data_IF_789744556595
#
_entry.id   IF_789744556595
#
_cell.length_a   1.000
_cell.length_b   1.000
_cell.length_c   1.000
_cell.angle_alpha   90.00
_cell.angle_beta   90.00
_cell.angle_gamma   90.00
#
_symmetry.space_group_name_H-M   'P 1'
#
loop_
_entity.id
_entity.type
_entity.pdbx_description
1 polymer ?
#
# COMPACT_ATOMS: atom_id res chain seq x y z
N UNK A 1 -56.82 32.62 8.17
CA UNK A 1 -56.54 30.90 8.58
C UNK A 1 -56.14 29.93 8.24
N UNK A 2 -54.74 30.00 8.20
CA UNK A 2 -53.79 28.95 8.02
C UNK A 2 -52.87 28.75 9.04
N UNK A 3 -52.73 28.69 10.33
CA UNK A 3 -51.61 28.72 11.30
C UNK A 3 -51.07 27.38 12.01
N UNK A 4 -51.07 26.64 11.35
CA UNK A 4 -51.55 25.14 11.88
C UNK A 4 -50.20 24.89 10.97
N UNK A 5 -49.81 25.21 10.19
CA UNK A 5 -48.40 24.55 8.93
C UNK A 5 -47.06 24.64 10.20
N UNK A 6 -46.55 25.43 10.60
CA UNK A 6 -45.59 25.25 11.62
C UNK A 6 -44.92 24.04 12.58
N UNK A 7 -45.76 24.10 13.29
CA UNK A 7 -46.33 23.23 14.35
C UNK A 7 -46.14 21.87 13.76
N UNK A 8 -46.47 21.41 12.66
CA UNK A 8 -46.32 20.08 11.90
C UNK A 8 -45.13 19.73 11.65
N UNK A 9 -44.28 21.15 11.03
CA UNK A 9 -43.26 21.03 10.46
C UNK A 9 -42.22 20.77 12.09
N UNK A 10 -42.57 21.70 13.16
CA UNK A 10 -41.61 21.55 13.94
C UNK A 10 -41.26 20.16 14.61
N UNK A 11 -42.11 19.33 14.51
CA UNK A 11 -42.82 18.04 15.26
C UNK A 11 -41.75 17.15 14.25
N UNK A 12 -42.04 17.07 13.08
CA UNK A 12 -41.30 16.48 11.21
C UNK A 12 -40.13 16.73 11.41
N UNK A 13 -39.12 18.17 11.72
CA UNK A 13 -37.66 18.35 11.93
C UNK A 13 -37.31 17.63 13.31
N UNK A 14 -38.38 17.84 14.19
CA UNK A 14 -38.10 17.00 15.61
C UNK A 14 -37.75 15.74 15.18
N UNK A 15 -38.46 14.35 14.45
CA UNK A 15 -38.51 13.85 14.48
C UNK A 15 -37.40 13.54 13.32
N UNK A 16 -37.30 14.11 11.94
CA UNK A 16 -36.04 13.62 11.38
C UNK A 16 -34.67 13.76 11.96
N UNK A 17 -34.52 14.62 13.15
CA UNK A 17 -33.19 14.77 14.10
C UNK A 17 -33.01 13.50 15.01
N UNK A 18 -34.22 13.44 15.27
CA UNK A 18 -33.88 11.98 16.06
C UNK A 18 -34.29 11.16 15.63
N UNK A 19 -34.60 10.47 14.09
CA UNK A 19 -34.19 9.55 13.38
C UNK A 19 -32.76 9.42 12.45
N UNK A 20 -31.89 10.77 12.40
CA UNK A 20 -30.66 11.09 11.88
C UNK A 20 -29.99 10.58 13.15
N UNK A 21 -30.11 10.63 14.48
CA UNK A 21 -29.64 10.84 16.00
C UNK A 21 -29.17 9.43 16.09
N UNK A 22 -30.29 8.44 15.77
CA UNK A 22 -30.42 6.91 15.63
C UNK A 22 -29.31 6.59 14.79
N UNK A 23 -29.74 7.26 13.74
CA UNK A 23 -28.68 6.08 12.53
C UNK A 23 -26.80 5.98 12.36
N UNK A 24 -26.91 7.58 12.98
CA UNK A 24 -25.51 7.73 13.53
C UNK A 24 -25.25 7.26 14.76
N UNK A 25 -26.09 7.19 15.98
CA UNK A 25 -25.49 6.18 17.09
C UNK A 25 -25.59 4.62 16.68
N UNK A 26 -26.12 4.03 15.85
CA UNK A 26 -26.24 2.80 15.33
C UNK A 26 -24.99 2.33 14.48
N UNK A 27 -24.71 3.93 13.62
CA UNK A 27 -23.38 3.21 12.94
C UNK A 27 -22.19 3.31 13.66
N UNK A 28 -22.39 4.53 14.93
CA UNK A 28 -21.53 4.21 15.50
C UNK A 28 -20.74 3.14 16.71
N UNK A 29 -21.87 2.87 16.80
CA UNK A 29 -22.17 1.10 17.81
C UNK A 29 -21.79 0.59 17.12
N UNK A 30 -22.31 -0.12 15.68
CA UNK A 30 -21.74 -1.17 14.70
C UNK A 30 -20.26 -0.96 14.58
N UNK A 31 -19.85 0.27 14.45
CA UNK A 31 -18.22 0.56 13.72
C UNK A 31 -17.14 -0.13 15.16
N UNK A 32 -18.14 0.05 16.24
CA UNK A 32 -17.66 -0.10 17.61
C UNK A 32 -17.38 -1.97 18.11
N UNK A 33 -17.87 -2.71 17.36
CA UNK A 33 -18.79 -4.07 17.22
C UNK A 33 -17.26 -4.61 17.04
N UNK A 34 -16.06 -5.17 17.82
CA UNK A 34 -15.18 -6.21 17.38
C UNK A 34 -15.86 -6.78 15.94
N UNK A 35 -15.22 -6.99 15.19
CA UNK A 35 -15.37 -7.72 13.72
C UNK A 35 -16.33 -7.07 12.95
N UNK A 36 -16.93 -5.84 13.40
CA UNK A 36 -17.65 -5.32 12.60
C UNK A 36 -17.68 -4.88 11.35
N UNK A 37 -16.40 -4.80 11.02
CA UNK A 37 -15.85 -4.97 9.83
C UNK A 37 -14.81 -5.97 9.62
N UNK A 38 -15.23 -7.01 8.75
CA UNK A 38 -13.72 -7.88 8.42
C UNK A 38 -12.75 -6.99 7.39
N UNK A 39 -12.75 -6.11 7.91
CA UNK A 39 -11.15 -5.35 6.95
C UNK A 39 -10.44 -6.44 6.33
N UNK A 40 -9.83 -6.63 4.83
CA UNK A 40 -8.75 -7.91 4.36
C UNK A 40 -9.02 -8.72 4.43
N UNK A 41 -10.38 -9.18 4.49
CA UNK A 41 -10.75 -10.25 3.63
C UNK A 41 -10.93 -10.83 2.45
N UNK A 42 -9.76 -11.53 1.19
CA UNK A 42 -9.97 -11.51 0.38
C UNK A 42 -10.76 -12.74 -0.46
N UNK A 43 -12.17 -12.77 -0.53
CA UNK A 43 -12.41 -13.88 -0.50
C UNK A 43 -12.72 -13.49 -2.75
N UNK A 44 -12.15 -14.65 -2.63
CA UNK A 44 -12.27 -15.19 -4.57
C UNK A 44 -13.65 -14.90 -4.60
N UNK A 45 -14.13 -15.24 -6.25
CA UNK A 45 -15.40 -15.62 -6.49
C UNK A 45 -15.88 -16.96 -6.65
N UNK A 46 -14.54 -17.67 -6.54
CA UNK A 46 -15.04 -19.00 -6.03
C UNK A 46 -14.88 -19.40 -4.92
N UNK A 47 -14.60 -18.95 -3.65
CA UNK A 47 -14.66 -19.07 -2.40
C UNK A 47 -16.32 -18.24 -2.31
N UNK A 48 -16.57 -17.40 -2.53
CA UNK A 48 -18.10 -17.29 -2.30
C UNK A 48 -18.75 -18.20 -3.00
N UNK A 49 -18.71 -18.89 -4.20
CA UNK A 49 -19.69 -19.59 -4.38
C UNK A 49 -19.53 -21.14 -3.60
N UNK A 50 -18.55 -21.57 -3.43
CA UNK A 50 -18.39 -22.53 -2.09
C UNK A 50 -18.75 -22.06 -0.47
N UNK A 51 -19.34 -20.89 -0.38
CA UNK A 51 -19.38 -20.48 0.61
C UNK A 51 -21.05 -20.76 0.47
N UNK A 52 -21.70 -20.10 -0.52
CA UNK A 52 -23.26 -20.47 -1.09
C UNK A 52 -23.97 -21.99 -1.10
N UNK A 53 -22.96 -22.86 -2.17
CA UNK A 53 -22.75 -24.37 -1.68
C UNK A 53 -22.94 -24.70 -0.37
N UNK A 54 -21.82 -24.85 0.38
CA UNK A 54 -22.44 -24.96 1.68
C UNK A 54 -23.34 -24.52 2.31
N UNK A 55 -23.41 -23.42 2.58
CA UNK A 55 -25.42 -22.83 2.92
C UNK A 55 -26.08 -23.80 2.54
N UNK A 56 -26.30 -23.31 1.13
CA UNK A 56 -27.35 -24.41 0.42
C UNK A 56 -27.22 -25.98 1.07
N UNK A 57 -26.37 -26.75 1.58
CA UNK A 57 -26.16 -27.85 2.08
C UNK A 57 -26.84 -28.24 3.57
N UNK A 58 -25.95 -27.11 4.10
CA UNK A 58 -26.55 -27.13 5.64
C UNK A 58 -28.03 -26.90 5.92
N UNK A 59 -28.94 -25.97 4.88
CA UNK A 59 -30.44 -25.42 4.36
C UNK A 59 -31.38 -27.38 4.19
N UNK A 60 -30.38 -27.63 3.53
CA UNK A 60 -30.88 -29.07 2.85
C UNK A 60 -30.65 -30.27 3.77
N UNK A 61 -29.38 -30.27 4.44
CA UNK A 61 -29.28 -30.79 5.72
C UNK A 61 -30.42 -30.86 7.05
N UNK A 62 -31.07 -29.60 7.29
CA UNK A 62 -32.16 -29.48 8.31
C UNK A 62 -33.33 -29.61 7.46
N UNK A 63 -33.67 -29.45 6.22
CA UNK A 63 -34.70 -29.82 5.60
C UNK A 63 -34.69 -31.29 5.03
N UNK A 64 -33.87 -31.97 4.63
CA UNK A 64 -34.59 -33.29 4.10
C UNK A 64 -33.67 -34.35 5.45
N UNK A 65 -32.83 -33.54 6.59
CA UNK A 65 -32.02 -35.00 7.34
C UNK A 65 -31.20 -35.95 6.90
N UNK A 66 -31.09 -35.95 5.56
CA UNK A 66 -30.24 -36.99 5.48
C UNK A 66 -28.70 -36.27 5.27
N UNK A 67 -27.82 -37.49 5.62
CA UNK A 67 -25.99 -37.85 5.48
C UNK A 67 -25.53 -37.41 4.67
N UNK A 68 -25.80 -37.39 3.51
CA UNK A 68 -25.42 -36.90 2.05
C UNK A 68 -25.20 -35.17 2.15
N UNK A 69 -26.25 -34.80 2.70
CA UNK A 69 -25.56 -33.26 2.86
C UNK A 69 -24.32 -32.77 3.52
N UNK A 70 -24.41 -33.97 4.72
CA UNK A 70 -22.83 -33.50 5.59
C UNK A 70 -21.89 -33.85 4.91
N UNK A 71 -21.72 -34.96 3.67
CA UNK A 71 -20.67 -35.05 3.42
C UNK A 71 -20.40 -34.09 2.03
N UNK A 72 -21.25 -33.72 1.29
CA UNK A 72 -21.22 -32.56 0.18
C UNK A 72 -21.12 -31.73 1.44
N UNK A 73 -21.49 -30.59 2.19
CA UNK A 73 -21.12 -29.68 2.95
C UNK A 73 -19.44 -30.06 3.22
N UNK A 74 -19.29 -30.95 4.05
CA UNK A 74 -18.05 -30.87 4.21
C UNK A 74 -16.55 -31.28 3.22
N UNK A 75 -17.30 -31.18 2.09
CA UNK A 75 -16.58 -31.22 1.04
C UNK A 75 -16.19 -29.61 0.25
N UNK A 76 -17.04 -29.13 0.31
CA UNK A 76 -17.36 -27.64 0.46
C UNK A 76 -16.20 -26.82 1.24
N UNK A 77 -16.74 -27.03 2.15
CA UNK A 77 -15.56 -26.33 3.50
C UNK A 77 -14.22 -27.20 3.10
N UNK A 78 -13.86 -27.83 3.16
CA UNK A 78 -12.62 -28.62 2.89
C UNK A 78 -11.93 -27.69 1.77
N UNK A 79 -12.65 -27.83 0.73
CA UNK A 79 -12.28 -27.00 -0.45
C UNK A 79 -11.67 -25.35 -0.06
N UNK A 80 -12.82 -24.69 0.57
CA UNK A 80 -12.60 -23.36 0.97
C UNK A 80 -11.09 -23.44 1.81
N UNK A 81 -10.95 -24.37 2.92
CA UNK A 81 -10.15 -24.40 3.91
C UNK A 81 -8.56 -24.71 2.96
N UNK A 82 -8.59 -25.56 1.51
CA UNK A 82 -7.67 -25.56 1.01
C UNK A 82 -7.08 -24.41 0.18
N UNK A 83 -8.19 -23.28 -0.41
CA UNK A 83 -8.45 -22.17 -1.15
C UNK A 83 -7.54 -21.36 -0.08
N UNK A 84 -7.70 -20.82 0.79
CA UNK A 84 -7.62 -20.15 2.58
C UNK A 84 -6.14 -20.28 2.40
N UNK A 85 -5.55 -21.83 2.70
CA UNK A 85 -4.66 -22.39 2.61
C UNK A 85 -3.53 -21.69 1.54
N UNK A 86 -3.94 -22.16 1.04
CA UNK A 86 -3.01 -21.91 -0.71
C UNK A 86 -2.80 -20.20 -1.30
N UNK A 87 -3.67 -19.52 -0.76
CA UNK A 87 -4.17 -17.89 -0.83
C UNK A 87 -3.00 -17.46 0.26
N UNK A 88 -2.98 -17.89 1.37
CA UNK A 88 -1.89 -18.04 2.68
C UNK A 88 -0.72 -18.02 2.46
N UNK A 89 -0.43 -19.51 1.66
CA UNK A 89 0.80 -19.74 1.25
C UNK A 89 1.41 -18.96 0.37
N UNK A 90 1.02 -18.38 -0.64
CA UNK A 90 1.58 -17.89 -1.98
C UNK A 90 1.74 -16.46 -1.24
N UNK A 91 1.09 -15.48 -0.25
CA UNK A 91 1.10 -14.24 0.11
C UNK A 91 2.48 -14.36 1.06
N UNK A 92 2.76 -15.62 1.55
CA UNK A 92 4.45 -15.61 2.13
C UNK A 92 5.21 -15.44 1.72
N UNK A 93 5.64 -16.08 0.42
CA UNK A 93 6.67 -16.30 -0.98
C UNK A 93 6.39 -14.50 -1.67
N UNK A 94 5.88 -13.75 -1.12
CA UNK A 94 5.55 -12.71 -2.06
C UNK A 94 6.80 -11.84 -1.69
N UNK A 95 7.77 -11.30 -2.39
CA UNK A 95 8.38 -10.18 -2.49
C UNK A 95 8.31 -9.07 -3.59
N UNK A 96 8.34 -8.08 -2.76
CA UNK A 96 7.58 -6.84 -3.78
C UNK A 96 8.05 -5.09 -3.44
N UNK A 97 8.70 -4.90 -4.48
CA UNK A 97 8.70 -3.14 -4.52
C UNK A 97 8.14 -2.70 -4.84
N UNK A 98 7.16 -1.62 -3.93
CA UNK A 98 6.34 -0.53 -4.83
C UNK A 98 5.90 1.19 -4.58
N UNK A 99 6.57 1.60 -5.45
CA UNK A 99 6.20 3.02 -5.59
C UNK A 99 5.21 3.80 -6.14
N UNK A 100 4.38 4.03 -5.18
CA UNK A 100 3.03 4.82 -5.04
C UNK A 100 2.70 5.77 -6.06
N UNK A 101 2.11 6.18 -6.67
CA UNK A 101 1.38 7.68 -7.14
C UNK A 101 0.80 7.88 -6.68
N UNK A 102 1.15 9.13 -5.52
CA UNK A 102 0.55 10.04 -4.35
C UNK A 102 1.22 11.06 -4.58
N UNK A 103 0.44 11.98 -5.70
CA UNK A 103 1.09 13.41 -6.10
C UNK A 103 1.76 14.05 -4.90
N UNK A 104 3.19 14.65 -4.91
CA UNK A 104 3.48 15.92 -4.11
C UNK A 104 4.57 14.60 -3.39
N UNK A 105 4.08 13.35 -3.00
CA UNK A 105 4.97 12.76 -1.49
C UNK A 105 5.46 11.56 -2.35
N UNK A 106 6.60 10.88 -1.17
CA UNK A 106 7.13 10.09 -1.62
C UNK A 106 6.35 9.12 -0.69
N UNK A 107 6.41 7.62 -1.59
CA UNK A 107 5.36 6.54 -0.86
C UNK A 107 6.30 5.63 -1.63
N UNK A 108 7.27 4.56 -0.47
CA UNK A 108 7.78 3.36 -1.45
C UNK A 108 7.79 2.40 -0.53
N UNK A 109 7.44 1.10 -0.78
CA UNK A 109 6.70 -0.08 -0.16
C UNK A 109 7.64 -1.18 -0.20
N UNK A 110 8.02 -1.80 0.63
CA UNK A 110 8.49 -3.29 1.17
C UNK A 110 7.86 -3.82 1.55
N UNK A 111 7.34 -4.91 0.66
CA UNK A 111 7.08 -6.12 0.72
C UNK A 111 7.68 -7.49 0.78
N UNK A 112 7.75 -7.72 1.91
CA UNK A 112 8.05 -9.41 2.23
C UNK A 112 7.52 -10.38 3.07
N UNK A 113 6.92 -11.16 2.59
CA UNK A 113 5.42 -12.02 2.97
C UNK A 113 4.25 -10.77 3.49
N UNK A 114 3.89 -11.63 4.63
CA UNK A 114 2.96 -10.49 5.23
C UNK A 114 3.48 -8.99 6.01
N UNK A 115 5.00 -8.77 5.57
CA UNK A 115 5.70 -8.00 5.99
C UNK A 115 5.49 -6.52 5.54
N UNK A 116 4.94 -5.42 5.89
CA UNK A 116 4.82 -4.24 5.53
C UNK A 116 5.24 -3.00 5.43
N UNK A 117 6.30 -2.41 5.05
CA UNK A 117 7.10 -1.39 5.45
C UNK A 117 7.49 -0.61 4.27
N UNK A 118 6.56 0.99 4.94
CA UNK A 118 6.03 1.51 4.14
C UNK A 118 7.47 3.27 4.26
N UNK A 119 8.11 3.07 3.54
CA UNK A 119 8.97 4.81 3.73
C UNK A 119 7.98 5.88 3.25
N UNK A 120 7.96 6.65 3.71
CA UNK A 120 7.10 8.12 3.35
C UNK A 120 7.88 9.23 3.71
N UNK A 121 6.97 10.34 3.21
CA UNK A 121 7.39 11.88 3.58
C UNK A 121 6.64 12.23 4.77
N UNK A 122 7.14 13.37 5.85
CA UNK A 122 6.36 13.43 6.70
C UNK A 122 5.04 13.94 6.80
N UNK A 123 4.49 14.79 5.45
CA UNK A 123 3.71 15.33 5.09
C UNK A 123 2.71 14.07 5.22
N UNK A 124 3.18 13.13 4.29
CA UNK A 124 1.80 12.33 4.10
C UNK A 124 1.79 11.39 5.20
N UNK A 125 2.54 11.27 5.90
CA UNK A 125 2.66 10.35 7.30
C UNK A 125 1.61 11.27 8.14
N UNK A 126 1.59 12.69 7.98
CA UNK A 126 0.48 13.77 9.22
C UNK A 126 -0.89 13.09 8.58
N UNK A 127 -1.11 12.77 7.18
CA UNK A 127 -2.06 12.65 6.57
C UNK A 127 -2.50 11.28 6.34
N UNK A 128 -2.76 10.67 7.37
CA UNK A 128 -3.09 9.24 7.20
C UNK A 128 -4.12 8.94 6.38
N UNK A 129 -5.38 9.29 6.46
CA UNK A 129 -6.67 9.18 5.83
C UNK A 129 -5.91 9.60 4.57
N UNK A 130 -5.39 9.90 3.59
CA UNK A 130 -4.93 10.60 2.18
C UNK A 130 -4.08 9.55 2.02
N UNK A 131 -3.21 9.25 2.84
CA UNK A 131 -2.46 7.86 2.36
C UNK A 131 -3.06 6.55 2.37
N UNK A 132 -3.90 6.32 3.19
CA UNK A 132 -4.88 5.08 3.48
C UNK A 132 -5.55 5.08 1.88
N UNK A 133 -6.23 5.83 1.62
CA UNK A 133 -7.04 6.25 0.26
C UNK A 133 -6.08 5.59 -0.76
N UNK A 134 -4.79 5.57 -0.98
CA UNK A 134 -4.07 5.36 -2.18
C UNK A 134 -3.24 4.09 -1.96
N UNK A 135 -3.43 3.33 -0.90
CA UNK A 135 -2.48 2.05 -0.44
C UNK A 135 -3.18 0.79 -0.08
N UNK A 136 -4.82 1.06 0.80
CA UNK A 136 -4.64 0.30 1.15
C UNK A 136 -5.76 -0.56 0.78
N UNK A 137 -6.00 -0.09 -0.30
CA UNK A 137 -6.40 -1.58 -1.87
C UNK A 137 -5.37 -2.49 -1.59
N UNK A 138 -4.25 -1.65 -2.14
CA UNK A 138 -2.96 -2.63 -2.32
C UNK A 138 -2.47 -3.09 -1.12
N UNK A 139 -2.50 -3.08 -0.01
CA UNK A 139 -2.00 -3.95 1.17
C UNK A 139 -3.29 -4.78 0.96
N UNK A 140 -4.62 -4.78 1.01
CA UNK A 140 -5.55 -5.49 0.93
C UNK A 140 -5.89 -6.34 0.25
N UNK A 141 -4.97 -5.93 -1.23
CA UNK A 141 -4.83 -7.69 -2.27
C UNK A 141 -3.65 -7.85 -2.29
N UNK A 142 -3.14 -7.41 -1.35
CA UNK A 142 -1.23 -8.55 -0.82
C UNK A 142 -1.16 -9.16 0.29
N UNK A 143 -2.32 -9.12 0.80
CA UNK A 143 -2.59 -10.10 2.35
C UNK A 143 -1.49 -9.38 3.12
N UNK A 144 -1.11 -7.75 3.08
CA UNK A 144 -0.25 -7.82 4.44
C UNK A 144 -0.57 -7.12 5.46
N UNK A 145 0.04 -7.57 6.57
CA UNK A 145 -0.21 -6.91 7.59
C UNK A 145 -0.15 -5.30 7.91
N UNK A 146 -0.82 -4.63 8.88
CA UNK A 146 -0.63 -2.79 9.28
C UNK A 146 0.25 -2.56 9.24
N UNK A 147 0.85 -0.86 8.17
CA UNK A 147 1.95 -0.91 7.63
C UNK A 147 3.05 -0.37 9.22
N UNK A 148 4.54 -0.78 8.89
CA UNK A 148 5.44 0.04 9.83
C UNK A 148 5.64 1.06 8.51
N UNK A 149 5.13 2.56 9.18
CA UNK A 149 5.53 3.80 8.21
C UNK A 149 7.24 4.02 8.95
N UNK A 150 7.97 4.08 8.17
CA UNK A 150 9.02 4.35 8.41
C UNK A 150 9.08 5.81 7.30
N UNK A 151 9.68 7.14 8.29
CA UNK A 151 9.83 8.27 7.73
C UNK A 151 11.19 8.63 6.92
N UNK A 152 10.94 8.88 5.65
CA UNK A 152 12.56 8.85 4.91
C UNK A 152 13.18 10.13 5.26
N UNK A 153 13.17 10.68 6.15
CA UNK A 153 13.97 12.34 6.27
C UNK A 153 14.25 11.57 7.42
N UNK A 154 14.25 10.86 8.08
CA UNK A 154 14.93 10.00 9.83
C UNK A 154 16.01 9.51 8.86
N UNK A 155 16.14 8.69 7.60
CA UNK A 155 16.94 7.68 7.04
C UNK A 155 17.88 8.20 6.68
N UNK A 156 17.96 9.32 5.89
CA UNK A 156 18.49 10.20 5.06
C UNK A 156 19.71 11.38 5.28
N UNK A 157 19.40 11.15 7.27
CA UNK A 157 20.86 11.99 7.94
C UNK A 157 21.64 11.38 8.83
N UNK A 158 22.78 11.66 8.16
CA UNK A 158 24.13 11.59 8.71
C UNK A 158 24.15 11.49 10.08
N UNK A 159 23.53 11.77 11.14
CA UNK A 159 24.01 12.04 12.57
C UNK A 159 22.82 11.14 13.34
N UNK A 160 22.26 10.43 12.72
CA UNK A 160 21.62 9.31 13.39
C UNK A 160 22.28 7.60 13.48
N UNK A 161 22.74 7.45 14.10
CA UNK A 161 23.81 5.96 14.57
C UNK A 161 22.93 4.73 14.49
N UNK A 162 21.42 4.74 14.45
CA UNK A 162 20.33 3.95 14.95
C UNK A 162 19.44 3.66 13.36
N UNK A 163 19.70 3.89 12.42
CA UNK A 163 18.92 3.09 11.02
C UNK A 163 18.53 1.53 11.34
N UNK A 164 19.59 1.25 12.20
CA UNK A 164 19.28 -0.95 12.04
C UNK A 164 18.21 -0.75 12.97
N UNK A 165 17.73 0.30 13.80
CA UNK A 165 16.87 -0.47 15.04
C UNK A 165 15.51 0.41 14.90
N UNK A 166 15.34 0.93 13.53
CA UNK A 166 14.08 1.10 13.15
C UNK A 166 13.04 0.31 12.15
N UNK A 167 13.95 -0.30 11.32
CA UNK A 167 13.12 -1.36 9.99
C UNK A 167 13.27 -2.92 11.15
N UNK A 168 12.48 -3.50 11.40
CA UNK A 168 12.58 -4.56 11.84
C UNK A 168 12.23 -5.66 10.91
N UNK A 169 13.08 -5.65 9.36
CA UNK A 169 13.15 -6.33 8.83
C UNK A 169 14.23 -7.15 8.43
N UNK A 170 15.02 -8.40 8.38
CA UNK A 170 15.98 -8.99 8.15
C UNK A 170 16.55 -8.46 6.56
N UNK A 171 15.70 -8.58 5.87
CA UNK A 171 15.89 -8.67 4.36
C UNK A 171 16.02 -7.37 4.02
N UNK A 172 15.79 -6.08 4.31
CA UNK A 172 15.82 -5.18 4.51
C UNK A 172 17.21 -4.19 4.89
N UNK A 173 18.10 -3.51 4.28
CA UNK A 173 18.79 -2.94 4.85
C UNK A 173 18.61 -1.58 4.70
N UNK A 174 19.45 -0.84 5.23
CA UNK A 174 19.28 0.89 4.75
C UNK A 174 20.55 1.33 5.92
N UNK A 175 21.05 2.13 5.40
CA UNK A 175 22.08 3.00 5.47
C UNK A 175 22.44 4.50 4.42
N UNK A 176 21.86 5.79 5.26
CA UNK A 176 21.93 7.11 4.61
C UNK A 176 20.99 7.13 3.29
N UNK A 177 21.43 7.43 2.31
CA UNK A 177 20.79 6.79 0.94
C UNK A 177 20.84 5.67 0.14
N UNK A 178 21.49 5.01 1.05
CA UNK A 178 21.64 3.63 0.13
C UNK A 178 20.56 1.93 0.65
N UNK A 179 19.56 1.77 0.13
CA UNK A 179 18.81 0.61 0.79
C UNK A 179 19.16 -0.93 -0.09
N UNK A 180 19.00 -1.81 0.43
CA UNK A 180 19.27 -2.96 -0.02
C UNK A 180 17.88 -3.76 0.33
N UNK A 181 17.00 -4.51 -0.17
CA UNK A 181 16.30 -5.89 -0.15
C UNK A 181 16.29 -6.56 -0.84
N UNK A 182 16.71 -7.68 -0.31
CA UNK A 182 17.31 -9.30 -0.73
C UNK A 182 18.27 -8.36 -1.53
N UNK A 183 18.43 -9.08 -2.88
CA UNK A 183 19.54 -8.99 -3.64
C UNK A 183 19.61 -7.17 -4.50
N UNK A 184 18.07 -6.94 -4.22
CA UNK A 184 17.85 -5.66 -5.34
C UNK A 184 19.00 -3.91 -3.90
N UNK A 185 19.29 -3.74 -4.95
CA UNK A 185 20.35 -2.07 -4.44
C UNK A 185 19.68 -1.03 -4.67
N UNK A 186 18.99 -0.45 -3.79
CA UNK A 186 18.41 1.04 -4.25
C UNK A 186 19.03 2.03 -3.85
N UNK A 187 19.16 3.21 -4.51
CA UNK A 187 19.59 4.35 -4.05
C UNK A 187 18.92 5.02 -4.40
N UNK A 188 18.69 6.72 -3.20
CA UNK A 188 17.45 7.23 -2.78
C UNK A 188 18.17 8.69 -3.32
N UNK A 189 17.80 9.99 -3.96
CA UNK A 189 18.33 11.29 -4.09
C UNK A 189 17.37 11.86 -4.08
N UNK A 190 17.27 12.83 -3.12
CA UNK A 190 16.68 14.52 -2.82
C UNK A 190 17.22 15.34 -3.54
N UNK A 191 16.68 16.64 -3.24
CA UNK A 191 17.06 17.91 -3.31
C UNK A 191 17.96 18.48 -2.48
N UNK A 192 18.61 17.61 -1.85
CA UNK A 192 19.41 18.26 -0.65
C UNK A 192 20.73 17.01 -0.85
N UNK A 193 20.82 16.17 -1.83
CA UNK A 193 21.40 15.40 -2.05
C UNK A 193 23.03 16.17 -2.83
N UNK A 194 23.85 16.11 -2.21
CA UNK A 194 25.37 16.77 -2.68
C UNK A 194 25.84 15.89 -3.25
N UNK A 195 26.68 16.34 -4.37
CA UNK A 195 27.72 15.85 -5.04
C UNK A 195 28.67 15.54 -4.60
N UNK A 196 29.16 14.35 -4.11
CA UNK A 196 31.08 14.77 -3.72
C UNK A 196 31.49 13.84 -4.71
N UNK A 197 33.34 13.60 -4.73
CA UNK A 197 33.68 13.44 -5.76
C UNK A 197 34.01 11.45 -5.04
N UNK A 198 33.36 10.87 -5.81
CA UNK A 198 33.59 9.27 -5.66
C UNK A 198 34.34 8.75 -6.14
N UNK A 199 35.38 8.07 -5.86
CA UNK A 199 36.40 7.71 -7.00
C UNK A 199 36.15 6.20 -7.71
N UNK A 200 34.67 5.79 -7.26
CA UNK A 200 33.92 4.67 -7.95
C UNK A 200 32.98 4.82 -7.52
N UNK A 201 32.29 4.49 -9.13
CA UNK A 201 30.46 4.67 -9.34
C UNK A 201 30.35 3.94 -8.30
N UNK A 202 28.78 4.05 -7.69
CA UNK A 202 28.42 2.66 -7.03
C UNK A 202 27.05 1.94 -7.96
N UNK A 203 27.19 1.04 -8.18
CA UNK A 203 26.17 -0.26 -9.09
C UNK A 203 25.47 -0.46 -7.81
N UNK A 204 23.74 0.22 -8.85
CA UNK A 204 22.86 0.26 -7.90
C UNK A 204 21.54 -0.80 -9.32
N UNK A 205 20.58 -1.52 -9.13
CA UNK A 205 19.54 -2.11 -9.74
C UNK A 205 18.84 -0.02 -9.69
N UNK A 206 17.82 0.11 -8.64
CA UNK A 206 17.30 1.00 -8.96
C UNK A 206 18.00 2.70 -8.58
N UNK A 207 17.40 3.85 -9.06
CA UNK A 207 18.24 4.96 -8.62
C UNK A 207 16.58 5.79 -8.60
N UNK A 208 16.02 5.96 -7.21
CA UNK A 208 14.97 6.59 -6.82
C UNK A 208 14.87 8.30 -7.09
N UNK A 209 14.46 9.30 -7.85
CA UNK A 209 14.94 10.65 -8.19
C UNK A 209 13.53 11.16 -6.89
N UNK A 210 13.57 12.02 -6.00
CA UNK A 210 12.54 12.36 -4.70
C UNK A 210 13.13 14.05 -5.03
N UNK A 211 11.65 14.91 -4.12
CA UNK A 211 11.50 15.65 -4.00
C UNK A 211 11.74 17.08 -4.69
N UNK A 212 12.04 16.79 -6.23
CA UNK A 212 12.40 17.61 -7.36
C UNK A 212 13.87 18.48 -6.57
N UNK A 213 14.98 16.93 -7.30
CA UNK A 213 16.13 17.57 -7.61
C UNK A 213 16.31 18.39 -9.12
N UNK A 214 17.65 18.96 -8.09
CA UNK A 214 17.84 19.95 -9.33
C UNK A 214 19.25 19.59 -10.07
N UNK A 215 19.75 18.02 -9.56
CA UNK A 215 20.59 17.20 -10.63
C UNK A 215 20.55 16.72 -11.77
N UNK A 216 21.12 16.83 -12.75
CA UNK A 216 20.74 16.03 -13.79
C UNK A 216 21.03 14.25 -13.97
N UNK A 217 20.70 14.16 -15.39
CA UNK A 217 21.04 12.80 -15.29
C UNK A 217 22.15 12.40 -14.97
N UNK A 218 23.05 13.24 -15.98
CA UNK A 218 24.63 13.02 -16.49
C UNK A 218 24.92 12.98 -14.77
N UNK A 219 25.17 14.45 -13.70
CA UNK A 219 25.49 14.64 -12.87
C UNK A 219 25.56 13.18 -11.95
N UNK A 220 24.15 12.65 -11.94
CA UNK A 220 23.97 11.14 -11.39
C UNK A 220 24.81 10.34 -11.36
N UNK A 221 24.96 9.85 -13.37
CA UNK A 221 25.46 8.88 -13.32
C UNK A 221 27.06 9.02 -13.23
N UNK A 222 27.51 10.28 -12.79
CA UNK A 222 28.66 10.35 -12.30
C UNK A 222 29.27 9.65 -10.96
N UNK A 223 27.84 9.53 -9.97
CA UNK A 223 28.54 9.05 -9.14
C UNK A 223 28.04 7.64 -8.72
N UNK A 224 26.61 7.00 -9.75
CA UNK A 224 25.85 5.89 -9.86
C UNK A 224 26.02 5.25 -11.01
N UNK A 225 26.13 3.67 -10.87
CA UNK A 225 25.87 3.09 -12.45
C UNK A 225 24.20 2.19 -12.14
N UNK A 226 23.17 3.25 -12.60
CA UNK A 226 22.03 2.46 -12.39
C UNK A 226 21.54 1.59 -13.72
N UNK A 227 20.46 0.34 -13.24
CA UNK A 227 20.04 -0.37 -14.18
C UNK A 227 18.86 0.28 -14.86
N UNK A 228 17.91 1.12 -13.61
CA UNK A 228 16.86 1.92 -13.95
C UNK A 228 16.94 2.79 -12.88
N UNK A 229 16.34 4.45 -13.62
CA UNK A 229 15.81 5.38 -12.65
C UNK A 229 14.70 5.27 -12.68
N UNK A 230 13.99 5.58 -11.33
CA UNK A 230 12.62 6.27 -10.81
C UNK A 230 12.74 7.34 -10.31
N UNK A 231 11.27 8.07 -11.28
CA UNK A 231 11.04 9.31 -11.10
C UNK A 231 9.43 8.99 -9.82
N UNK A 232 9.66 9.68 -8.25
CA UNK A 232 8.63 9.19 -8.02
C UNK A 232 7.71 10.28 -8.04
N UNK A 233 6.47 10.09 -7.73
CA UNK A 233 5.68 11.33 -7.16
C UNK A 233 5.36 12.32 -5.90
N UNK A 234 6.74 12.85 -5.76
CA UNK A 234 7.05 13.70 -5.08
C UNK A 234 7.27 14.84 -6.04
N UNK A 235 8.58 14.52 -6.95
CA UNK A 235 8.76 15.05 -8.16
C UNK A 235 7.53 16.28 -8.85
N UNK A 236 7.29 17.65 -9.56
CA UNK A 236 6.64 18.00 -9.88
C UNK A 236 6.36 17.25 -11.87
N UNK A 237 5.56 17.64 -11.86
CA UNK A 237 5.39 17.45 -13.50
C UNK A 237 6.62 17.90 -14.45
N UNK A 238 6.80 18.91 -14.44
CA UNK A 238 7.38 19.48 -15.20
C UNK A 238 8.99 18.64 -14.92
N UNK A 239 9.49 18.45 -13.50
CA UNK A 239 10.98 18.06 -13.34
C UNK A 239 10.92 16.50 -13.64
N UNK A 240 9.52 15.72 -13.47
CA UNK A 240 9.71 14.40 -14.24
C UNK A 240 9.42 14.44 -15.87
N UNK A 241 9.09 15.46 -16.15
CA UNK A 241 8.88 15.22 -18.01
C UNK A 241 10.54 15.70 -18.05
N UNK A 242 11.28 16.55 -17.62
CA UNK A 242 12.70 16.94 -18.28
C UNK A 242 13.65 15.48 -17.84
N UNK A 243 13.55 15.37 -16.65
CA UNK A 243 14.52 13.93 -16.14
C UNK A 243 14.10 12.65 -16.60
N UNK A 244 12.89 12.24 -17.26
CA UNK A 244 12.58 11.41 -18.29
C UNK A 244 12.85 11.60 -19.84
N UNK A 245 12.63 12.69 -19.92
CA UNK A 245 13.64 13.14 -21.38
C UNK A 245 15.28 13.06 -21.62
N UNK A 246 15.56 13.53 -20.59
CA UNK A 246 17.35 13.81 -20.35
C UNK A 246 18.00 12.16 -20.39
N UNK A 247 16.98 11.49 -19.46
CA UNK A 247 17.33 9.59 -19.24
C UNK A 247 17.14 9.23 -20.80
N UNK A 248 16.11 9.47 -21.73
CA UNK A 248 16.06 9.05 -23.01
C UNK A 248 17.37 9.46 -24.01
N UNK A 249 17.30 10.60 -23.75
CA UNK A 249 18.52 11.05 -24.82
C UNK A 249 20.27 10.25 -24.00
N UNK A 250 19.90 9.87 -23.15
CA UNK A 250 21.02 9.01 -22.62
C UNK A 250 21.00 7.27 -22.62
N UNK A 251 20.00 7.03 -23.41
CA UNK A 251 19.90 5.99 -23.77
C UNK A 251 19.68 5.11 -21.66
N UNK A 252 18.82 5.30 -21.11
CA UNK A 252 18.52 4.91 -19.90
C UNK A 252 17.15 4.45 -19.77
N UNK A 253 17.03 3.34 -19.03
CA UNK A 253 15.35 3.00 -18.25
C UNK A 253 14.99 3.92 -17.26
N UNK A 254 14.25 4.79 -18.17
CA UNK A 254 13.65 5.80 -16.85
C UNK A 254 11.73 5.52 -16.68
N UNK A 255 11.80 5.63 -15.54
CA UNK A 255 9.89 5.06 -14.97
C UNK A 255 9.53 6.61 -14.65
N UNK A 256 8.75 7.34 -14.87
CA UNK A 256 8.00 8.24 -14.07
C UNK A 256 6.76 8.23 -13.65
N UNK A 257 6.77 7.65 -11.69
CA UNK A 257 5.26 7.63 -11.63
C UNK A 257 4.01 8.35 -11.63
N UNK A 258 4.10 9.55 -11.66
CA UNK A 258 3.27 10.41 -12.03
C UNK A 258 3.07 10.48 -14.16
N UNK A 259 3.73 10.02 -14.76
CA UNK A 259 3.79 9.82 -16.24
C UNK A 259 3.07 8.67 -16.62
N UNK A 260 3.95 7.50 -15.86
CA UNK A 260 4.01 5.95 -16.19
C UNK A 260 2.65 5.08 -15.49
N UNK A 261 2.51 5.55 -13.78
CA UNK A 261 1.75 5.14 -12.72
C UNK A 261 2.69 4.58 -12.08
N UNK A 262 2.10 3.47 -11.29
CA UNK A 262 2.20 3.27 -9.97
C UNK A 262 3.38 2.02 -10.46
N UNK A 263 4.85 2.36 -9.90
CA UNK A 263 5.89 1.21 -9.82
C UNK A 263 5.90 0.23 -9.54
N UNK A 264 5.86 -1.05 -9.96
CA UNK A 264 5.98 -2.21 -8.90
C UNK A 264 6.99 -3.59 -9.50
N UNK A 265 7.47 -4.01 -8.88
CA UNK A 265 8.56 -5.28 -9.32
C UNK A 265 8.85 -5.91 -8.17
N UNK A 266 8.34 -7.41 -8.72
CA UNK A 266 8.64 -8.88 -7.95
C UNK A 266 9.91 -8.68 -7.81
N UNK A 267 10.68 -9.03 -6.92
CA UNK A 267 11.88 -9.80 -6.19
C UNK A 267 11.97 -11.30 -5.95
N UNK A 268 12.87 -11.67 -6.26
CA UNK A 268 13.45 -13.65 -6.73
C UNK A 268 14.23 -13.61 -5.07
#
# INVERSE_FOLDING_TARGET
SFSFIPIVGDYLATGLKYLIQFLNYTVAFIDKLPYSLSENIRFSIADTWLTYLFITCIIALIAYRKFRFILLGSSFIIALLISCFWVSYNDLDQRKLVIYNIPQFSAINFIDGNDNILISDIKLTKNRSKLLFHIQNNWINNGVDKEKVVRLDHLLKKYQLSNIYRIDNKNLFTKLNYFQFYDTKIAIIDNQFKLNNIVKKLSVDLLILTKNTKLSIRDMLNLFNPKKIIIDASNSIYTSKRLKEEAKTLNINCWSVLIDGAFQIELK
#
